data_IF_672702463965
#
_entry.id   IF_672702463965
#
_cell.length_a   1.000
_cell.length_b   1.000
_cell.length_c   1.000
_cell.angle_alpha   90.00
_cell.angle_beta   90.00
_cell.angle_gamma   90.00
#
_symmetry.space_group_name_H-M   'P 1'
#
loop_
_entity.id
_entity.type
_entity.pdbx_description
1 polymer ?
#
# COMPACT_ATOMS: atom_id res chain seq x y z
N UNK A 1 -16.33 -0.81 1.75
CA UNK A 1 -15.99 0.19 0.34
C UNK A 1 -16.19 -0.45 -0.45
N UNK A 2 -16.82 -0.38 -1.61
CA UNK A 2 -16.96 -0.75 -3.04
C UNK A 2 -15.54 -0.79 -3.53
N UNK A 3 -14.59 0.39 -3.90
CA UNK A 3 -13.58 0.66 -4.59
C UNK A 3 -12.45 1.46 -3.62
N UNK A 4 -11.47 1.50 -3.91
CA UNK A 4 -10.12 2.58 -3.34
C UNK A 4 -9.46 3.50 -4.52
N UNK A 5 -9.63 4.54 -4.83
CA UNK A 5 -8.45 5.04 -5.41
C UNK A 5 -7.51 4.52 -6.03
N UNK A 6 -7.09 4.56 -7.31
CA UNK A 6 -5.42 3.88 -7.60
C UNK A 6 -4.53 4.69 -6.59
N UNK A 7 -5.02 6.33 -6.82
CA UNK A 7 -3.50 6.78 -6.43
C UNK A 7 -3.39 6.98 -4.85
N UNK A 8 -4.85 6.89 -3.83
CA UNK A 8 -4.74 6.35 -2.42
C UNK A 8 -3.89 4.88 -2.65
N UNK A 9 -4.30 3.70 -3.25
CA UNK A 9 -3.47 2.53 -2.82
C UNK A 9 -2.11 2.52 -3.41
N UNK A 10 -1.26 3.29 -4.35
CA UNK A 10 -0.48 3.40 -4.89
C UNK A 10 0.60 4.02 -3.57
N UNK A 11 0.11 4.91 -2.79
CA UNK A 11 1.21 5.70 -1.82
C UNK A 11 1.15 4.40 -0.79
N UNK A 12 -0.31 4.06 -0.35
CA UNK A 12 0.21 2.97 0.43
C UNK A 12 1.14 1.95 0.31
N UNK A 13 1.14 1.40 -1.05
CA UNK A 13 2.75 0.71 -1.30
C UNK A 13 3.60 1.09 -0.87
N UNK A 14 3.99 2.57 -1.52
CA UNK A 14 5.22 3.32 -1.14
C UNK A 14 5.55 3.34 0.11
N UNK A 15 4.49 3.61 1.40
CA UNK A 15 4.68 3.55 2.87
C UNK A 15 4.99 2.25 3.28
N UNK A 16 4.48 1.81 3.17
CA UNK A 16 4.57 0.14 3.34
C UNK A 16 6.59 -0.23 2.55
N UNK A 17 6.60 0.54 2.16
CA UNK A 17 8.61 0.34 1.44
C UNK A 17 8.23 -0.73 0.06
N UNK A 18 7.31 -0.81 -0.39
CA UNK A 18 7.11 -1.65 -1.88
C UNK A 18 8.24 -0.35 -2.94
N UNK A 19 8.27 -1.31 -3.82
CA UNK A 19 8.47 -0.58 -5.15
C UNK A 19 8.22 -0.69 -6.10
N UNK A 20 7.96 0.27 -7.18
CA UNK A 20 7.57 -0.13 -8.62
C UNK A 20 8.94 -1.02 -9.13
N UNK A 21 8.64 -2.53 -9.80
CA UNK A 21 9.57 -3.50 -10.56
C UNK A 21 9.40 -3.06 -12.10
N UNK A 22 8.44 -3.39 -12.65
CA UNK A 22 8.23 -3.00 -13.79
C UNK A 22 6.91 -2.80 -14.36
N UNK A 23 6.49 -2.16 -15.76
CA UNK A 23 5.20 -1.93 -16.86
C UNK A 23 5.42 -2.11 -18.04
N UNK A 24 6.04 -3.40 -18.26
CA UNK A 24 6.00 -3.73 -20.08
C UNK A 24 4.73 -4.16 -20.39
N UNK A 25 3.27 -3.92 -19.48
CA UNK A 25 2.54 -4.42 -19.95
C UNK A 25 1.41 -3.55 -19.28
N UNK A 26 0.03 -4.14 -18.93
CA UNK A 26 -1.33 -3.35 -18.78
C UNK A 26 -1.39 -3.18 -17.62
N UNK A 27 -0.16 -4.04 -16.35
CA UNK A 27 -0.07 -4.34 -15.49
C UNK A 27 1.16 -3.54 -14.77
N UNK A 28 1.05 -3.52 -13.16
CA UNK A 28 2.07 -2.81 -12.76
C UNK A 28 2.19 -3.69 -11.73
N UNK A 29 3.95 -4.17 -11.48
CA UNK A 29 4.23 -4.73 -10.38
C UNK A 29 5.00 -4.16 -9.68
N UNK A 30 4.75 -4.46 -7.99
CA UNK A 30 5.10 -4.16 -7.09
C UNK A 30 5.39 -4.83 -5.88
N UNK A 31 6.92 -4.86 -5.38
CA UNK A 31 7.17 -6.18 -4.49
C UNK A 31 8.51 -4.88 -3.65
N UNK A 32 9.19 -5.38 -2.74
CA UNK A 32 10.37 -4.83 -2.03
C UNK A 32 11.72 -4.67 -3.05
N UNK A 33 12.65 -4.04 -2.99
CA UNK A 33 13.94 -3.27 -3.72
C UNK A 33 14.54 -4.69 -3.31
N UNK A 34 15.06 -5.25 -5.08
CA UNK A 34 16.31 -5.95 -5.07
C UNK A 34 17.60 -5.70 -3.84
N UNK A 35 17.48 -6.16 -3.12
CA UNK A 35 18.69 -5.92 -1.90
C UNK A 35 18.02 -5.21 -0.87
N UNK A 36 16.70 -5.75 -0.50
CA UNK A 36 16.26 -5.55 0.64
C UNK A 36 16.21 -6.16 1.73
N UNK A 37 16.69 -7.38 0.88
CA UNK A 37 16.73 -9.06 1.84
C UNK A 37 15.07 -9.17 2.50
N UNK A 38 14.00 -8.94 1.59
CA UNK A 38 12.50 -8.97 1.83
C UNK A 38 12.38 -9.23 0.59
N UNK A 39 11.51 -10.14 -0.03
CA UNK A 39 10.23 -10.38 -0.83
C UNK A 39 8.78 -11.07 -0.38
N UNK A 40 7.93 -10.35 -0.76
CA UNK A 40 6.48 -10.41 -0.98
C UNK A 40 6.22 -12.01 -1.09
N UNK A 41 5.43 -12.82 -0.43
CA UNK A 41 4.84 -14.65 -1.30
C UNK A 41 4.49 -14.09 -3.19
N UNK A 42 3.89 -13.21 -3.43
CA UNK A 42 3.69 -12.71 -4.31
C UNK A 42 3.64 -11.26 -4.61
N UNK A 43 4.20 -10.80 -5.99
CA UNK A 43 4.32 -9.48 -6.14
C UNK A 43 2.82 -9.07 -6.50
N UNK A 44 2.54 -7.69 -6.01
CA UNK A 44 1.17 -7.24 -5.54
C UNK A 44 1.10 -6.22 -7.50
N UNK A 45 0.22 -6.64 -7.91
CA UNK A 45 -0.33 -6.70 -8.81
C UNK A 45 -1.24 -5.70 -9.09
N UNK A 46 -1.18 -4.67 -10.22
CA UNK A 46 -2.28 -3.22 -10.59
C UNK A 46 -2.36 -2.68 -11.61
N UNK A 47 -3.53 -2.40 -12.24
CA UNK A 47 -3.50 -1.87 -13.25
C UNK A 47 -3.67 -0.66 -13.29
N UNK A 48 -3.07 0.54 -14.18
CA UNK A 48 -2.73 1.84 -13.86
C UNK A 48 -3.90 2.20 -14.48
N UNK A 49 -4.56 1.51 -15.72
CA UNK A 49 -5.94 2.67 -16.04
C UNK A 49 -7.17 2.38 -15.12
N UNK A 50 -6.98 1.81 -14.33
CA UNK A 50 -7.88 2.10 -13.54
C UNK A 50 -8.06 2.88 -12.38
N UNK A 51 -9.08 3.72 -12.23
CA UNK A 51 -9.47 4.48 -11.72
C UNK A 51 -9.57 4.12 -10.37
N UNK A 52 -10.25 3.06 -10.36
CA UNK A 52 -10.49 2.52 -8.66
C UNK A 52 -9.78 1.08 -8.48
N UNK A 53 -8.88 0.72 -6.99
CA UNK A 53 -9.06 -0.38 -7.29
C UNK A 53 -10.48 -1.33 -6.28
N UNK A 54 -10.29 -2.32 -7.40
CA UNK A 54 -11.66 -3.32 -7.05
C UNK A 54 -11.18 -4.05 -5.20
N UNK A 55 -12.63 -4.16 -4.91
CA UNK A 55 -12.30 -4.58 -3.51
C UNK A 55 -11.60 -6.27 -3.29
N UNK A 56 -12.04 -6.65 -4.28
CA UNK A 56 -11.40 -8.37 -4.67
C UNK A 56 -9.69 -8.22 -4.41
N UNK A 57 -9.17 -7.59 -5.68
CA UNK A 57 -7.71 -7.56 -5.54
C UNK A 57 -7.34 -7.13 -4.56
N UNK A 58 -8.06 -6.30 -3.84
CA UNK A 58 -7.36 -5.47 -2.52
C UNK A 58 -7.28 -6.98 -1.22
N UNK A 59 -8.28 -7.76 -1.35
CA UNK A 59 -8.47 -8.92 -0.26
C UNK A 59 -7.11 -9.79 -0.62
N UNK A 60 -6.93 -10.13 -2.00
CA UNK A 60 -5.73 -10.97 -2.23
C UNK A 60 -4.66 -10.23 -2.05
N UNK A 61 -4.49 -9.38 -2.30
CA UNK A 61 -2.90 -8.52 -1.59
C UNK A 61 -2.72 -8.62 -0.79
N UNK A 62 -3.57 -7.74 0.18
CA UNK A 62 -4.16 -7.69 1.82
C UNK A 62 -3.42 -9.14 1.93
N UNK A 63 -3.94 -10.33 2.00
CA UNK A 63 -3.28 -11.68 2.05
C UNK A 63 -2.50 -11.90 1.99
N UNK A 64 -1.43 -11.63 0.65
CA UNK A 64 -0.09 -11.48 0.61
C UNK A 64 0.77 -10.65 1.26
N UNK A 65 0.23 -9.60 1.66
CA UNK A 65 1.11 -8.86 2.78
C UNK A 65 1.31 -9.10 4.00
N UNK A 66 0.36 -9.97 4.51
CA UNK A 66 -0.23 -10.45 5.74
C UNK A 66 0.60 -11.61 5.62
N UNK A 67 0.31 -12.35 5.24
CA UNK A 67 1.16 -13.72 4.53
C UNK A 67 2.67 -13.21 4.76
N UNK A 68 3.07 -12.67 3.98
CA UNK A 68 4.50 -11.82 3.94
C UNK A 68 5.29 -10.69 5.25
N UNK A 69 4.01 -11.41 6.24
CA UNK A 69 4.35 -10.17 7.81
C UNK A 69 5.00 -8.85 7.72
N UNK A 70 4.37 -8.03 6.46
CA UNK A 70 4.67 -6.43 6.10
C UNK A 70 3.47 -5.89 6.90
N UNK A 71 1.95 -5.97 6.84
CA UNK A 71 1.12 -5.53 7.19
C UNK A 71 0.03 -6.02 7.99
N UNK A 72 -0.69 -5.99 8.87
CA UNK A 72 -1.64 -6.72 9.52
C UNK A 72 -2.88 -6.15 9.03
N UNK A 73 -4.46 -6.71 8.75
CA UNK A 73 -5.45 -6.24 8.28
C UNK A 73 -5.84 -4.94 9.04
N UNK A 74 -5.96 -5.04 10.29
CA UNK A 74 -6.13 -3.69 11.31
C UNK A 74 -5.25 -2.73 10.95
N UNK A 75 -4.12 -3.02 10.60
CA UNK A 75 -2.85 -2.04 10.08
C UNK A 75 -3.33 -1.55 8.67
N UNK A 76 -3.33 -1.89 7.80
CA UNK A 76 -3.96 -1.70 6.54
C UNK A 76 -5.22 -1.25 6.80
N UNK A 77 -6.23 -0.92 7.28
CA UNK A 77 -7.75 -0.19 7.39
C UNK A 77 -7.20 1.08 8.11
N UNK A 78 -6.28 0.91 9.14
CA UNK A 78 -5.55 2.45 9.31
C UNK A 78 -5.01 3.07 8.23
N UNK A 79 -4.16 2.53 8.07
CA UNK A 79 -3.12 3.17 7.01
C UNK A 79 -3.90 3.83 5.85
N UNK A 80 -4.95 2.96 5.30
CA UNK A 80 -5.85 3.54 4.28
C UNK A 80 -6.86 4.98 4.93
N UNK A 81 -7.41 4.44 6.29
CA UNK A 81 -8.23 5.62 6.72
C UNK A 81 -7.17 6.77 6.38
N UNK A 82 -5.69 6.63 6.99
CA UNK A 82 -4.97 7.96 6.85
C UNK A 82 -4.91 8.46 5.16
N UNK A 83 -4.70 7.20 4.61
CA UNK A 83 -4.74 8.27 3.08
C UNK A 83 -6.25 9.15 2.63
N UNK A 84 -6.65 8.76 3.33
CA UNK A 84 -8.45 9.01 2.94
C UNK A 84 -8.60 10.42 3.54
N UNK A 85 -8.03 10.27 4.62
CA UNK A 85 -7.80 12.15 5.08
C UNK A 85 -6.83 12.50 5.34
N UNK A 86 -6.03 13.54 4.48
CA UNK A 86 -4.46 13.61 4.51
C UNK A 86 -4.49 14.92 4.94
N UNK A 87 -5.92 15.81 5.90
CA UNK A 87 -5.37 16.41 7.12
C UNK A 87 -5.28 16.07 8.20
N UNK A 88 -6.02 14.89 8.47
CA UNK A 88 -5.91 14.09 9.99
C UNK A 88 -4.28 13.58 9.70
N UNK A 89 -3.92 12.95 8.75
CA UNK A 89 -2.68 12.53 8.42
C UNK A 89 -1.30 13.55 8.61
N UNK A 90 -1.27 14.83 8.41
CA UNK A 90 -0.07 15.59 8.69
C UNK A 90 -0.44 15.99 10.13
N UNK A 91 -1.74 16.03 10.93
CA UNK A 91 -1.50 16.07 12.30
C UNK A 91 -0.90 14.57 13.23
N UNK A 92 -1.39 13.77 13.22
CA UNK A 92 -1.07 12.68 13.17
C UNK A 92 0.82 12.43 13.37
N UNK A 93 1.37 12.82 12.12
CA UNK A 93 3.00 12.94 11.87
C UNK A 93 3.55 14.15 12.71
N UNK A 94 2.61 15.24 12.93
CA UNK A 94 3.25 16.44 13.81
C UNK A 94 2.82 16.00 14.85
N UNK A 95 2.45 15.08 15.06
CA UNK A 95 2.31 14.15 16.79
C UNK A 95 3.74 13.17 17.11
N UNK A 96 3.61 12.37 16.01
CA UNK A 96 4.36 11.36 15.91
C UNK A 96 6.29 12.19 16.33
N UNK A 97 6.82 13.57 15.47
CA UNK A 97 7.73 14.06 15.26
C UNK A 97 7.88 15.07 16.62
N UNK A 98 6.66 15.56 17.82
CA UNK A 98 6.24 16.18 18.88
C UNK A 98 6.55 15.50 20.48
N UNK A 99 7.24 13.83 19.59
CA UNK A 99 7.19 13.15 21.14
C UNK A 99 9.10 12.40 21.18
N UNK A 100 9.09 12.58 19.96
CA UNK A 100 10.92 11.91 19.69
C UNK A 100 11.72 13.72 20.41
N UNK A 101 11.36 14.32 20.26
CA UNK A 101 11.90 15.90 21.09
C UNK A 101 11.54 15.54 22.48
#
# INVERSE_FOLDING_TARGET
MKSIPYQQYVALLKVLGLVHIRTEASHQHWDFSAGSGKTLLRMVTIREKDRDIPLLHMHTNLVTLELSGVVTKEEFNKLLAEQANPKAARAAQKRRKKNEE
#
